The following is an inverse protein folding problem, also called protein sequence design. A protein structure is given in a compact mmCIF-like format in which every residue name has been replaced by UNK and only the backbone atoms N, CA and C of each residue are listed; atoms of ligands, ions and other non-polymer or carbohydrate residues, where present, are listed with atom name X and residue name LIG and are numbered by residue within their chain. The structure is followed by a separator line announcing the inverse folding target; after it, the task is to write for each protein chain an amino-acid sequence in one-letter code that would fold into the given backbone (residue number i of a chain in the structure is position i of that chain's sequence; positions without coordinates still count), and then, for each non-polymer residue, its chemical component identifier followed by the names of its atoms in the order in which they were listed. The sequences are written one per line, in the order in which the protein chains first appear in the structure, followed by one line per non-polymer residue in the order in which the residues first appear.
data_IF_540246100554
#
_entry.id   IF_540246100554
#
_cell.length_a   1.000
_cell.length_b   1.000
_cell.length_c   1.000
_cell.angle_alpha   90.00
_cell.angle_beta   90.00
_cell.angle_gamma   90.00
#
_symmetry.space_group_name_H-M   'P 1'
#
loop_
_entity.id
_entity.type
_entity.pdbx_description
1 polymer ?
#
# COMPACT_ATOMS: atom_id res chain seq x y z
N UNK A 1 -8.13 -16.64 -11.45
CA UNK A 1 -6.46 -16.33 -11.97
C UNK A 1 -6.04 -15.14 -11.26
N UNK A 2 -4.82 -15.24 -10.99
CA UNK A 2 -4.31 -13.80 -9.94
C UNK A 2 -3.01 -12.49 -10.54
N UNK A 3 -3.62 -12.11 -10.76
CA UNK A 3 -3.06 -10.75 -11.48
C UNK A 3 -2.39 -9.76 -10.73
N UNK A 4 -0.73 -9.46 -10.97
CA UNK A 4 -0.11 -8.52 -10.13
C UNK A 4 -0.32 -7.04 -10.98
N UNK A 5 0.26 -6.17 -10.32
CA UNK A 5 0.19 -4.62 -10.75
C UNK A 5 1.47 -4.67 -11.63
N UNK A 6 1.44 -4.05 -12.83
CA UNK A 6 2.60 -3.78 -13.40
C UNK A 6 3.58 -2.69 -12.64
N UNK A 7 4.66 -2.84 -13.41
CA UNK A 7 5.98 -1.97 -12.78
C UNK A 7 5.59 -0.92 -12.67
N UNK A 8 5.72 0.42 -11.25
CA UNK A 8 5.91 1.93 -12.27
C UNK A 8 7.04 2.27 -12.79
N UNK A 9 7.17 3.35 -13.56
CA UNK A 9 7.90 3.98 -14.18
C UNK A 9 8.42 5.13 -13.13
N UNK A 10 9.27 5.96 -14.17
CA UNK A 10 9.65 7.39 -14.07
C UNK A 10 8.30 8.32 -14.15
N UNK A 11 7.55 7.73 -14.82
CA UNK A 11 6.34 8.76 -15.71
C UNK A 11 5.40 8.52 -14.39
N UNK A 12 4.94 9.70 -14.20
CA UNK A 12 4.02 9.96 -12.79
C UNK A 12 2.08 9.59 -13.71
N UNK A 13 2.18 9.72 -15.02
CA UNK A 13 1.09 9.24 -15.41
C UNK A 13 0.81 8.03 -15.21
N UNK A 14 1.75 7.20 -15.80
CA UNK A 14 2.06 5.94 -15.36
C UNK A 14 1.54 5.32 -14.45
N UNK A 15 2.50 5.93 -13.46
CA UNK A 15 2.02 5.38 -11.67
C UNK A 15 0.75 5.64 -11.07
N UNK A 16 -0.01 6.67 -11.55
CA UNK A 16 -1.28 6.87 -11.15
C UNK A 16 -2.14 5.91 -12.16
N UNK A 17 -1.81 5.65 -13.31
CA UNK A 17 -3.09 5.01 -14.12
C UNK A 17 -3.03 3.57 -13.51
N UNK A 18 -1.85 2.93 -12.99
CA UNK A 18 -1.33 1.57 -12.39
C UNK A 18 -2.26 1.99 -10.97
N UNK A 19 -2.23 2.72 -10.03
CA UNK A 19 -3.23 2.98 -8.78
C UNK A 19 -4.36 3.52 -8.98
N UNK A 20 -5.36 4.09 -10.12
CA UNK A 20 -6.33 4.31 -10.31
C UNK A 20 -7.13 3.14 -10.98
N UNK A 21 -6.02 1.91 -11.87
CA UNK A 21 -6.82 0.65 -12.01
C UNK A 21 -7.02 -0.27 -11.01
N UNK A 22 -6.42 -0.13 -9.96
CA UNK A 22 -5.77 -0.59 -8.71
C UNK A 22 -7.23 -0.22 -8.07
N UNK A 23 -7.49 1.10 -8.38
CA UNK A 23 -8.48 1.52 -7.02
C UNK A 23 -9.69 0.74 -7.33
N UNK A 24 -10.19 0.91 -9.27
CA UNK A 24 -11.62 0.07 -9.37
C UNK A 24 -11.63 -1.09 -9.34
N UNK A 25 -10.53 -2.10 -9.13
CA UNK A 25 -10.47 -2.95 -8.48
C UNK A 25 -10.02 -3.94 -6.75
N UNK A 26 -10.23 -2.74 -5.92
CA UNK A 26 -9.86 -2.84 -5.17
C UNK A 26 -10.58 -4.00 -3.90
N UNK A 27 -12.07 -4.62 -4.62
CA UNK A 27 -12.70 -5.20 -3.92
C UNK A 27 -12.05 -6.71 -4.05
N UNK A 28 -11.02 -7.21 -5.57
CA UNK A 28 -10.00 -8.24 -6.02
C UNK A 28 -9.04 -8.51 -4.88
N UNK A 29 -8.60 -7.24 -4.47
CA UNK A 29 -7.09 -7.45 -3.74
C UNK A 29 -7.33 -8.41 -3.02
N UNK A 30 -5.67 -9.39 -2.99
CA UNK A 30 -5.40 -10.13 -2.27
C UNK A 30 -3.76 -9.53 -1.23
N UNK A 31 -3.50 -8.83 -1.52
CA UNK A 31 -2.38 -9.15 -1.10
C UNK A 31 -1.32 -7.58 -1.97
N UNK A 32 -0.17 -7.50 -1.03
CA UNK A 32 0.80 -7.26 -1.48
C UNK A 32 2.02 -7.81 -1.46
N UNK A 33 2.54 -8.33 -2.21
CA UNK A 33 3.48 -9.75 -2.09
C UNK A 33 4.94 -8.97 -3.15
N UNK A 34 6.30 -9.16 -2.19
CA UNK A 34 7.47 -9.06 -2.62
C UNK A 34 7.67 -10.55 -3.18
N UNK A 35 7.74 -10.45 -4.55
CA UNK A 35 7.94 -11.66 -5.88
C UNK A 35 9.60 -11.54 -5.79
N UNK A 36 10.53 -12.37 -5.21
CA UNK A 36 11.58 -12.48 -5.21
C UNK A 36 12.28 -12.33 -7.03
N UNK A 37 11.41 -13.08 -7.79
CA UNK A 37 12.12 -13.54 -9.57
C UNK A 37 12.53 -12.16 -9.98
N UNK A 38 11.07 -10.72 -9.28
CA UNK A 38 11.29 -9.53 -10.26
C UNK A 38 11.67 -8.47 -9.29
N UNK A 39 12.30 -9.10 -8.18
CA UNK A 39 12.72 -8.17 -7.29
C UNK A 39 11.79 -6.89 -6.81
N UNK A 40 10.43 -7.21 -7.12
CA UNK A 40 9.42 -6.40 -6.84
C UNK A 40 8.73 -6.77 -5.99
N UNK A 41 8.03 -5.02 -5.43
CA UNK A 41 6.79 -5.28 -4.41
C UNK A 41 5.71 -5.01 -5.22
N UNK A 42 4.72 -5.87 -5.72
CA UNK A 42 3.49 -5.83 -6.34
C UNK A 42 1.94 -6.17 -5.51
N UNK A 43 1.23 -5.64 -5.35
CA UNK A 43 -0.26 -5.80 -5.19
C UNK A 43 -0.47 -6.73 -6.22
N UNK A 44 -1.53 -7.76 -5.56
CA UNK A 44 -1.84 -8.74 -6.49
C UNK A 44 -3.77 -9.09 -5.83
N UNK A 45 -4.26 -8.97 -6.98
CA UNK A 45 -5.77 -9.20 -7.32
C UNK A 45 -6.15 -10.91 -7.84
N UNK A 46 -7.31 -11.39 -7.09
CA UNK A 46 -7.87 -12.78 -7.40
C UNK A 46 -8.53 -12.15 -8.14
N UNK A 47 -8.94 -11.94 -9.43
CA UNK A 47 -10.17 -11.10 -10.38
C UNK A 47 -10.71 -12.45 -11.68
N UNK A 48 -11.50 -12.38 -12.32
CA UNK A 48 -11.71 -13.30 -13.10
C UNK A 48 -11.24 -12.55 -14.50
N UNK A 49 -10.86 -13.25 -16.02
CA UNK A 49 -9.84 -12.53 -16.98
C UNK A 49 -11.00 -11.22 -17.44
N UNK A 50 -12.16 -11.41 -17.11
CA UNK A 50 -13.01 -10.71 -18.39
C UNK A 50 -13.23 -9.01 -17.68
N UNK A 51 -12.92 -8.80 -16.86
CA UNK A 51 -12.48 -7.45 -16.24
C UNK A 51 -11.02 -6.94 -15.92
N UNK A 52 -10.50 -7.60 -16.82
CA UNK A 52 -8.81 -7.23 -16.33
C UNK A 52 -8.22 -6.20 -17.29
N UNK A 53 -7.42 -4.94 -16.98
CA UNK A 53 -7.18 -4.52 -18.14
C UNK A 53 -5.73 -4.99 -17.95
N UNK A 54 -5.28 -5.71 -19.59
CA UNK A 54 -4.01 -5.54 -20.07
C UNK A 54 -3.02 -5.01 -19.61
N UNK A 55 -3.06 -3.82 -19.92
CA UNK A 55 -2.87 -2.87 -19.61
C UNK A 55 -2.02 -2.52 -18.20
N UNK A 56 -2.45 -2.50 -17.23
CA UNK A 56 -2.05 -2.22 -16.05
C UNK A 56 -1.81 -3.36 -15.01
N UNK A 57 -2.15 -4.51 -15.93
CA UNK A 57 -2.15 -6.33 -15.30
C UNK A 57 -1.57 -7.28 -15.62
N UNK A 58 -0.86 -7.92 -15.01
CA UNK A 58 -0.03 -9.01 -15.83
C UNK A 58 -0.14 -10.28 -14.64
N UNK A 59 -0.90 -11.36 -15.64
CA UNK A 59 -1.02 -12.47 -15.06
C UNK A 59 0.42 -13.23 -14.25
N UNK A 60 -0.50 -14.05 -12.83
CA UNK A 60 0.75 -14.79 -12.00
C UNK A 60 0.75 -15.62 -11.96
N UNK A 61 1.31 -16.61 -11.96
CA UNK A 61 1.20 -17.89 -11.10
C UNK A 61 0.80 -18.34 -10.15
N UNK A 62 0.27 -19.08 -9.68
CA UNK A 62 -0.19 -19.61 -8.16
C UNK A 62 1.47 -19.67 -7.15
N UNK A 63 1.65 -20.32 -7.86
CA UNK A 63 3.35 -21.28 -7.52
C UNK A 63 4.46 -19.99 -6.50
N UNK A 64 4.20 -18.56 -8.13
CA UNK A 64 4.65 -17.84 -7.71
C UNK A 64 4.70 -17.20 -6.14
N UNK A 65 3.11 -17.24 -6.43
CA UNK A 65 2.77 -16.61 -5.10
C UNK A 65 3.08 -17.59 -3.88
N UNK A 66 2.51 -17.96 -3.74
CA UNK A 66 3.01 -19.69 -2.66
C UNK A 66 4.59 -19.43 -2.16
N UNK A 67 5.42 -19.09 -3.09
CA UNK A 67 6.66 -18.49 -2.36
C UNK A 67 7.15 -17.32 -2.66
N UNK A 68 6.43 -16.49 -2.73
CA UNK A 68 6.90 -14.90 -2.38
C UNK A 68 6.20 -14.46 -1.24
N UNK A 69 6.76 -13.52 -0.57
CA UNK A 69 6.58 -12.43 0.75
C UNK A 69 5.52 -11.62 0.57
N UNK A 70 4.06 -12.15 1.20
CA UNK A 70 2.74 -11.17 1.70
C UNK A 70 3.29 -10.35 2.61
N UNK A 71 3.43 -9.23 2.21
CA UNK A 71 3.23 -7.78 2.85
C UNK A 71 2.01 -7.92 4.31
N UNK A 72 2.65 -7.77 5.60
CA UNK A 72 1.65 -7.44 6.76
C UNK A 72 1.98 -6.58 7.33
N UNK A 73 0.40 -5.24 7.35
CA UNK A 73 1.03 -4.08 8.21
C UNK A 73 0.54 -4.57 9.61
N UNK A 74 1.43 -4.23 10.62
CA UNK A 74 1.11 -4.55 11.72
C UNK A 74 0.32 -3.89 12.49
N UNK A 75 -0.27 -2.63 12.02
CA UNK A 75 -0.78 -1.86 13.15
C UNK A 75 0.27 -0.80 13.68
N UNK A 76 1.39 0.01 13.42
CA UNK A 76 2.07 0.17 14.22
C UNK A 76 2.48 1.80 13.93
N UNK A 77 1.19 2.77 13.22
CA UNK A 77 1.12 3.65 12.72
C UNK A 77 2.29 4.57 11.94
N UNK A 78 3.59 3.78 11.50
CA UNK A 78 5.17 4.70 11.50
C UNK A 78 3.95 5.03 9.59
N UNK A 79 3.37 4.50 9.06
CA UNK A 79 3.59 4.58 7.45
C UNK A 79 2.28 5.71 7.50
N UNK A 80 1.17 5.86 8.45
CA UNK A 80 0.53 6.90 8.85
C UNK A 80 0.71 8.59 9.24
N UNK A 81 1.38 7.72 9.84
CA UNK A 81 1.97 9.15 11.03
C UNK A 81 2.31 10.26 10.67
N UNK A 82 3.63 10.41 9.61
CA UNK A 82 4.42 11.13 8.94
C UNK A 82 5.13 10.76 7.39
N UNK A 83 4.95 12.05 7.22
CA UNK A 83 4.96 11.54 5.67
C UNK A 83 4.32 10.78 4.74
N UNK A 84 2.86 10.74 5.06
CA UNK A 84 2.16 9.33 4.77
C UNK A 84 1.96 9.42 2.62
N UNK A 85 2.08 10.23 2.39
CA UNK A 85 1.88 10.53 0.91
C UNK A 85 0.61 9.87 0.59
N UNK A 86 -0.11 10.38 2.01
CA UNK A 86 -1.60 9.35 1.12
C UNK A 86 -2.59 10.68 0.40
N UNK A 87 -3.73 9.69 -0.19
CA UNK A 87 -4.17 10.31 -1.11
C UNK A 87 -5.32 9.58 -1.62
N UNK A 88 -6.64 10.16 -2.44
CA UNK A 88 -7.68 9.20 -3.04
C UNK A 88 -7.77 9.68 -4.16
N UNK A 89 -8.53 9.16 -5.24
CA UNK A 89 -8.92 9.36 -6.26
C UNK A 89 -10.45 9.68 -5.85
N UNK A 90 -10.92 10.36 -6.35
CA UNK A 90 -12.40 11.58 -5.98
C UNK A 90 -13.56 10.01 -5.75
N UNK A 91 -13.28 8.75 -6.59
CA UNK A 91 -14.42 8.01 -6.89
C UNK A 91 -14.30 7.42 -5.10
N UNK A 92 -13.25 7.12 -5.05
CA UNK A 92 -12.36 7.03 -3.46
C UNK A 92 -13.26 7.48 -2.17
N UNK A 93 -13.22 9.42 -2.76
CA UNK A 93 -13.30 10.01 -1.36
C UNK A 93 -15.00 9.63 -1.15
N UNK A 94 -15.81 9.51 -2.03
CA UNK A 94 -17.44 9.00 -2.00
C UNK A 94 -17.66 7.88 -0.81
N UNK A 95 -16.57 7.24 -1.13
CA UNK A 95 -17.12 6.10 0.03
C UNK A 95 -16.78 6.23 1.79
N UNK A 96 -16.17 7.68 1.74
CA UNK A 96 -15.83 7.93 3.44
C UNK A 96 -16.05 9.67 3.54
N UNK A 97 -16.30 10.20 2.84
CA UNK A 97 -16.59 11.68 3.06
C UNK A 97 -17.22 11.55 4.01
N UNK A 98 -18.08 11.30 4.81
CA UNK A 98 -19.28 11.69 5.79
C UNK A 98 -17.97 11.40 7.06
N UNK A 99 -16.83 10.73 6.97
CA UNK A 99 -16.27 10.27 8.23
C UNK A 99 -14.92 10.84 8.05
N UNK A 100 -14.77 12.14 6.98
CA UNK A 100 -13.66 12.85 6.81
C UNK A 100 -13.89 13.70 8.29
N UNK A 101 -12.49 13.83 8.97
CA UNK A 101 -12.62 15.47 10.47
C UNK A 101 -12.74 16.40 9.64
N UNK A 102 -12.65 16.63 8.24
CA UNK A 102 -12.72 18.31 7.83
C UNK A 102 -13.73 18.21 6.19
N UNK A 103 -14.53 19.02 6.01
CA UNK A 103 -15.02 19.03 4.78
C UNK A 103 -14.06 18.58 3.50
N UNK A 104 -14.67 17.46 2.90
CA UNK A 104 -14.00 17.72 1.23
C UNK A 104 -13.26 18.88 0.30
N UNK A 105 -14.21 19.96 0.22
CA UNK A 105 -14.07 21.28 -0.31
C UNK A 105 -12.76 21.96 0.26
N UNK A 106 -12.48 21.28 1.65
CA UNK A 106 -11.24 21.98 2.26
C UNK A 106 -9.63 21.00 1.92
N UNK A 107 -10.32 19.97 1.56
CA UNK A 107 -9.06 19.11 1.04
C UNK A 107 -8.19 20.04 -0.54
N UNK A 108 -7.00 19.98 -0.13
CA UNK A 108 -6.24 20.22 -1.15
C UNK A 108 -6.26 19.29 -2.43
N UNK A 109 -6.81 19.33 -3.61
CA UNK A 109 -6.62 18.26 -4.74
C UNK A 109 -6.10 18.68 -5.79
N UNK A 110 -5.97 17.83 -7.04
CA UNK A 110 -4.92 18.28 -8.18
C UNK A 110 -5.62 17.01 -9.07
N UNK A 111 -5.64 18.25 -10.76
CA UNK A 111 -6.12 16.54 -11.26
C UNK A 111 -4.61 16.53 -11.85
N UNK A 112 -4.73 15.04 -12.32
CA UNK A 112 -3.32 14.02 -12.81
C UNK A 112 -4.47 13.56 -13.95
N UNK A 113 -3.67 13.70 -15.32
CA UNK A 113 -3.52 13.12 -16.82
C UNK A 113 -3.10 11.77 -16.96
N UNK A 114 -4.32 10.77 -16.93
CA UNK A 114 -3.88 9.76 -16.76
C UNK A 114 -3.41 8.80 -18.22
N UNK A 115 -2.67 7.83 -18.48
CA UNK A 115 -2.43 7.24 -19.72
C UNK A 115 -4.09 6.72 -19.49
N UNK A 116 -4.34 6.71 -20.99
CA UNK A 116 -5.73 5.52 -21.85
C UNK A 116 -6.94 6.25 -20.63
N UNK A 117 -7.07 7.09 -19.68
CA UNK A 117 -8.91 7.38 -18.78
C UNK A 117 -8.76 8.79 -19.29
N UNK A 118 -7.70 10.03 -19.08
CA UNK A 118 -7.77 11.23 -19.30
C UNK A 118 -7.84 12.21 -17.78
N UNK A 119 -8.07 12.98 -17.55
CA UNK A 119 -7.97 13.62 -16.23
C UNK A 119 -8.92 13.05 -15.24
N UNK A 120 -8.23 13.16 -14.13
CA UNK A 120 -8.35 12.53 -12.77
C UNK A 120 -8.43 13.00 -11.70
N UNK A 121 -9.26 13.42 -11.07
CA UNK A 121 -9.20 14.17 -9.38
C UNK A 121 -8.61 13.30 -8.17
N UNK A 122 -7.73 13.68 -7.71
CA UNK A 122 -6.77 13.48 -6.62
C UNK A 122 -6.80 14.65 -5.61
N UNK A 123 -7.15 13.48 -4.06
CA UNK A 123 -7.52 14.54 -3.24
C UNK A 123 -6.09 14.13 -2.59
N UNK A 124 -5.07 15.16 -1.59
CA UNK A 124 -4.72 14.92 -1.06
C UNK A 124 -4.94 14.82 0.58
N UNK A 125 -4.91 13.64 1.38
CA UNK A 125 -4.67 12.81 2.67
C UNK A 125 -3.98 13.88 3.75
N UNK A 126 -2.18 13.27 2.86
CA UNK A 126 -1.26 14.00 3.87
C UNK A 126 -1.30 15.38 4.19
N UNK A 127 -2.28 15.79 5.11
CA UNK A 127 -2.62 17.28 5.35
C UNK A 127 -2.31 17.41 6.84
N UNK A 128 -2.12 16.61 8.01
CA UNK A 128 -1.90 17.01 9.32
C UNK A 128 -0.42 16.82 9.30
N UNK A 129 0.37 17.16 10.65
CA UNK A 129 0.97 17.67 10.83
C UNK A 129 2.22 17.16 10.52
N UNK A 130 3.49 17.49 10.17
CA UNK A 130 4.87 16.63 9.48
C UNK A 130 4.39 15.94 8.25
N UNK A 131 3.24 16.31 7.77
CA UNK A 131 2.55 15.22 6.46
C UNK A 131 2.07 13.86 7.28
N UNK A 132 1.18 13.65 7.96
CA UNK A 132 0.01 12.98 8.68
C UNK A 132 -1.06 12.71 7.90
N UNK A 133 -1.49 11.74 8.07
CA UNK A 133 -3.07 11.38 7.19
C UNK A 133 -4.14 12.04 7.71
N UNK A 134 -4.46 12.72 7.72
CA UNK A 134 -6.17 13.01 8.04
C UNK A 134 -7.31 12.30 8.73
N UNK A 135 -6.98 10.87 7.86
CA UNK A 135 -7.28 9.62 8.79
C UNK A 135 -6.86 8.91 9.65
N UNK A 136 -5.88 9.46 10.19
CA UNK A 136 -4.94 8.64 11.04
C UNK A 136 -5.49 9.55 12.26
N UNK A 137 -6.34 8.64 13.34
CA UNK A 137 -6.59 9.28 14.74
C UNK A 137 -4.92 9.04 15.74
N UNK A 138 -4.35 10.32 15.79
CA UNK A 138 -3.08 10.18 16.74
C UNK A 138 -3.10 9.54 17.66
N UNK A 139 -4.24 10.14 18.83
CA UNK A 139 -4.93 9.82 20.18
C UNK A 139 -4.96 7.95 20.09
N UNK A 140 -5.63 7.49 18.82
CA UNK A 140 -6.12 6.06 19.22
C UNK A 140 -5.05 5.22 18.54
N UNK A 141 -4.10 5.86 17.82
CA UNK A 141 -2.93 5.25 16.97
C UNK A 141 -3.83 4.26 16.14
N UNK A 142 -4.72 4.25 15.19
CA UNK A 142 -5.59 3.76 14.29
C UNK A 142 -6.38 4.73 13.07
N UNK A 143 -6.79 4.18 11.86
CA UNK A 143 -7.03 4.79 10.98
C UNK A 143 -8.48 4.86 11.17
N UNK A 144 -8.71 5.70 11.47
CA UNK A 144 -10.69 6.04 11.34
C UNK A 144 -11.46 5.04 10.81
N UNK A 145 -11.21 4.95 9.33
CA UNK A 145 -11.67 3.68 8.27
C UNK A 145 -11.47 2.49 8.40
N UNK A 146 -12.42 1.56 8.43
CA UNK A 146 -12.50 0.09 8.34
C UNK A 146 -11.38 -0.14 7.15
N UNK A 147 -10.90 -1.33 6.90
CA UNK A 147 -9.74 -2.10 5.69
C UNK A 147 -10.68 -1.67 4.48
N UNK A 148 -11.80 -1.36 4.37
CA UNK A 148 -12.40 -1.96 3.37
C UNK A 148 -12.85 -0.63 2.27
N UNK A 149 -12.80 0.43 3.47
CA UNK A 149 -13.26 1.82 2.89
C UNK A 149 -11.88 2.40 2.49
N UNK A 150 -10.97 1.65 2.94
CA UNK A 150 -9.19 2.40 2.33
C UNK A 150 -9.03 2.91 1.13
N UNK A 151 -8.46 3.91 0.93
CA UNK A 151 -7.87 4.61 -0.31
C UNK A 151 -6.72 3.04 -1.08
N UNK A 152 -6.98 3.36 -2.26
CA UNK A 152 -6.05 2.16 -3.15
C UNK A 152 -4.52 2.19 -2.68
N UNK A 153 -4.05 3.57 -2.95
CA UNK A 153 -2.85 3.79 -1.97
C UNK A 153 -2.83 3.22 -0.44
N UNK A 154 -3.71 3.54 0.46
CA UNK A 154 -3.51 2.93 1.79
C UNK A 154 -3.44 1.70 1.79
N UNK A 155 -4.01 0.83 0.96
CA UNK A 155 -4.10 -0.68 1.19
C UNK A 155 -2.65 -0.92 0.70
N UNK A 156 -2.72 -0.69 -0.77
CA UNK A 156 -1.47 -0.89 -1.06
C UNK A 156 -0.11 -0.39 -1.24
N UNK A 157 0.23 1.04 -0.09
CA UNK A 157 1.25 1.34 0.70
C UNK A 157 1.73 0.14 1.94
N UNK A 158 2.37 -0.71 1.50
CA UNK A 158 2.05 -1.81 2.62
C UNK A 158 4.06 -1.14 4.01
N UNK A 159 4.31 -1.24 5.10
CA UNK A 159 5.21 -1.33 5.53
C UNK A 159 5.79 -2.82 5.00
N UNK A 160 6.92 -2.13 4.18
CA UNK A 160 7.91 -3.97 3.51
C UNK A 160 8.95 -4.59 4.62
N UNK A 161 8.71 -4.15 6.17
CA UNK A 161 9.11 -4.67 7.25
C UNK A 161 8.68 -6.03 7.57
N UNK A 162 7.48 -6.24 7.45
CA UNK A 162 6.96 -7.52 7.88
C UNK A 162 6.06 -8.33 6.75
N UNK A 163 6.44 -9.87 6.66
CA UNK A 163 5.82 -10.43 6.17
C UNK A 163 5.23 -11.97 6.42
N UNK A 164 4.43 -12.44 5.58
CA UNK A 164 4.24 -13.59 5.87
C UNK A 164 4.24 -14.33 4.49
N UNK A 165 5.02 -15.81 4.50
CA UNK A 165 5.32 -16.86 3.55
C UNK A 165 5.11 -17.75 4.13
N UNK A 166 4.18 -18.89 3.41
CA UNK A 166 3.67 -20.13 3.86
C UNK A 166 3.13 -20.33 5.21
N UNK A 167 1.90 -19.27 6.13
CA UNK A 167 1.67 -19.46 7.26
C UNK A 167 2.59 -19.19 8.24
N UNK A 168 4.28 -18.36 7.89
CA UNK A 168 5.43 -18.08 8.99
C UNK A 168 5.61 -16.38 8.48
N UNK A 169 5.57 -16.26 10.01
CA UNK A 169 5.93 -14.62 9.69
C UNK A 169 7.62 -15.01 9.47
N UNK A 170 7.51 -13.28 9.00
CA UNK A 170 8.97 -12.75 8.72
C UNK A 170 9.16 -11.19 9.32
N UNK A 171 10.72 -10.89 9.06
CA UNK A 171 11.19 -9.55 9.08
C UNK A 171 12.17 -9.03 8.21
N UNK A 172 11.94 -7.83 7.54
CA UNK A 172 12.82 -7.18 6.85
C UNK A 172 14.30 -7.03 8.23
N UNK A 173 15.37 -7.57 7.68
CA UNK A 173 16.82 -7.38 9.09
C UNK A 173 17.54 -6.57 8.50
N UNK A 174 18.08 -6.90 6.97
CA UNK A 174 18.82 -5.94 6.25
C UNK A 174 18.33 -6.12 4.31
N UNK A 175 19.42 -4.97 3.77
CA UNK A 175 18.94 -4.88 2.65
C UNK A 175 20.35 -5.45 1.32
N UNK A 176 20.42 -6.25 0.68
CA UNK A 176 21.89 -6.60 0.00
C UNK A 176 21.84 -5.88 -0.99
N UNK A 177 22.80 -5.15 -1.45
CA UNK A 177 23.24 -4.30 -2.96
C UNK A 177 23.85 -5.25 -4.00
N UNK A 178 23.06 -5.92 -4.72
CA UNK A 178 23.52 -6.91 -5.92
C UNK A 178 23.58 -5.85 -7.28
N UNK A 179 24.22 -5.92 -8.01
CA UNK A 179 24.46 -5.23 -9.66
C UNK A 179 23.27 -4.09 -9.44
N UNK A 180 23.80 -2.98 -8.80
CA UNK A 180 22.65 -1.99 -8.53
C UNK A 180 21.57 -2.21 -8.05
N UNK A 181 20.83 -3.16 -7.66
CA UNK A 181 19.52 -3.38 -7.08
C UNK A 181 19.98 -3.54 -5.73
N UNK A 182 19.01 -3.49 -5.01
CA UNK A 182 18.33 -3.31 -3.53
C UNK A 182 17.59 -4.85 -3.14
N UNK A 183 18.09 -5.85 -2.68
CA UNK A 183 17.25 -7.20 -2.46
C UNK A 183 17.46 -7.20 -0.99
N UNK A 184 15.83 -6.96 -0.24
CA UNK A 184 15.25 -7.34 0.92
C UNK A 184 15.70 -8.62 1.36
N UNK A 185 15.93 -8.49 2.53
CA UNK A 185 16.58 -9.86 3.59
C UNK A 185 15.29 -9.94 4.40
N UNK A 186 14.76 -11.28 4.23
CA UNK A 186 13.67 -11.33 5.46
C UNK A 186 13.73 -12.58 6.21
N UNK A 187 13.79 -12.75 7.69
CA UNK A 187 14.35 -13.62 9.08
C UNK A 187 12.91 -14.17 8.86
N UNK A 188 12.84 -15.33 9.35
CA UNK A 188 11.84 -15.84 10.24
C UNK A 188 11.97 -15.29 11.32
N UNK A 189 10.44 -14.96 11.92
CA UNK A 189 10.51 -14.19 13.38
C UNK A 189 9.42 -15.13 14.22
N UNK A 190 10.12 -15.47 15.02
CA UNK A 190 9.14 -16.42 15.89
C UNK A 190 8.18 -14.96 17.06
N UNK A 191 7.41 -15.65 17.37
CA UNK A 191 6.12 -14.45 18.31
C UNK A 191 6.88 -13.37 18.93
N UNK A 192 7.41 -13.87 19.82
CA UNK A 192 7.97 -13.18 20.99
C UNK A 192 8.73 -12.08 20.12
N UNK A 193 9.51 -12.20 19.18
CA UNK A 193 10.27 -10.92 18.31
C UNK A 193 9.54 -10.21 17.90
N UNK A 194 8.46 -10.82 16.81
CA UNK A 194 7.20 -9.76 16.36
C UNK A 194 6.65 -8.80 17.40
N UNK A 195 6.08 -9.23 18.48
CA UNK A 195 5.92 -8.10 19.59
C UNK A 195 6.86 -7.46 20.06
N UNK A 196 7.95 -7.51 20.22
CA UNK A 196 8.99 -6.52 21.10
C UNK A 196 9.62 -5.57 19.39
N UNK A 197 9.43 -6.05 18.32
CA UNK A 197 10.04 -4.83 17.30
C UNK A 197 8.40 -4.21 17.17
N UNK A 198 7.22 -4.48 17.24
CA UNK A 198 6.41 -3.60 17.15
C UNK A 198 5.91 -2.72 18.22
N UNK A 199 6.45 -3.20 19.49
CA UNK A 199 6.74 -2.45 20.80
C UNK A 199 7.54 -1.24 20.47
N UNK A 200 9.25 -1.75 20.11
CA UNK A 200 10.33 -0.83 19.85
C UNK A 200 9.32 0.46 19.43
N UNK A 201 8.96 -0.01 17.63
CA UNK A 201 8.43 0.92 16.62
C UNK A 201 7.45 1.99 17.13
N UNK A 202 6.50 1.49 17.69
CA UNK A 202 5.92 2.61 18.79
C UNK A 202 6.18 3.38 19.81
N UNK A 203 7.55 3.24 20.38
CA UNK A 203 8.11 3.86 21.18
C UNK A 203 8.97 4.95 20.63
N UNK A 204 9.82 4.24 19.37
CA UNK A 204 10.63 5.21 18.80
C UNK A 204 10.05 6.55 18.31
N UNK A 205 7.98 6.58 18.00
CA UNK A 205 7.78 7.41 17.92
C UNK A 205 7.24 8.27 19.03
N UNK A 206 7.48 7.88 20.06
CA UNK A 206 7.47 9.07 21.37
C UNK A 206 8.02 10.07 21.40
N UNK A 207 9.43 10.16 20.78
CA UNK A 207 10.64 10.61 20.72
C UNK A 207 11.41 11.65 20.10
N UNK A 208 10.17 11.58 18.63
CA UNK A 208 10.47 12.80 18.07
C UNK A 208 8.92 13.28 17.70
#
# INVERSE_FOLDING_TARGET
MFYALKRPSEEEEWNYFLLYMASLRKRYFIGTYYIQEWNLYTPVFKMPPTIVDKRAFTPIEKEVLDNAYRMVCIGCGRCCARSSGAFAFEHEIEEFKDKLPIEVDLLDWFYVRLSYVGDVKVFRLDKGVAGSCVLYDVKKRWCILAEEEKPVICIIHYCSLYAERRGKYYVKVAVKRRYNELIPIYKEAQGKVLRRIKSMLRRAYRST
#
